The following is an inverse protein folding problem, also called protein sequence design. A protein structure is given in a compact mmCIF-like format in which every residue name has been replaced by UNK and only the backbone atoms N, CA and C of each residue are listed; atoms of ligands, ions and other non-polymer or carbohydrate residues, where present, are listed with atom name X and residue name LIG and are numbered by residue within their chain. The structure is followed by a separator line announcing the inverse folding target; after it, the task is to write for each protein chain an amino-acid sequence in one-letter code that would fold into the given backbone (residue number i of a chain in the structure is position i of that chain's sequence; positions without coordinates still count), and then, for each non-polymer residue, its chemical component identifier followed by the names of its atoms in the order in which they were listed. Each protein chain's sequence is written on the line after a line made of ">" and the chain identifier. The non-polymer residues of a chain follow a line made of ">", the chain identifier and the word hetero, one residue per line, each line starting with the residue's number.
data_IF_887452092566
#
_entry.id   IF_887452092566
#
_cell.length_a   1.000
_cell.length_b   1.000
_cell.length_c   1.000
_cell.angle_alpha   90.00
_cell.angle_beta   90.00
_cell.angle_gamma   90.00
#
_symmetry.space_group_name_H-M   'P 1'
#
loop_
_entity.id
_entity.type
_entity.pdbx_description
1 polymer ?
#
# COMPACT_ATOMS: atom_id res chain seq x y z
N UNK A 1 -9.16 9.36 -13.43
CA UNK A 1 -8.46 8.28 -13.13
C UNK A 1 -8.84 8.31 -11.17
N UNK A 2 -9.16 7.95 -10.22
CA UNK A 2 -8.54 8.36 -8.57
C UNK A 2 -7.16 8.20 -8.20
N UNK A 3 -6.28 8.75 -7.13
CA UNK A 3 -4.99 8.36 -6.96
C UNK A 3 -4.67 9.24 -5.67
N UNK A 4 -3.90 8.44 -5.25
CA UNK A 4 -3.02 9.53 -3.82
C UNK A 4 -2.39 10.93 -4.56
N UNK A 5 -1.75 11.09 -5.55
CA UNK A 5 -0.85 12.07 -6.50
C UNK A 5 -1.16 11.71 -8.00
N UNK A 6 -0.88 11.62 -9.00
CA UNK A 6 -1.05 11.50 -10.35
C UNK A 6 -1.94 10.06 -11.18
N UNK A 7 -2.40 9.43 -9.63
CA UNK A 7 -3.29 8.11 -10.05
C UNK A 7 -2.21 6.91 -11.03
N UNK A 8 -0.88 7.08 -11.21
CA UNK A 8 -0.24 6.35 -11.90
C UNK A 8 -0.53 4.95 -12.27
N UNK A 9 -0.09 4.53 -11.03
CA UNK A 9 -0.53 3.38 -10.02
C UNK A 9 -1.95 2.43 -10.31
N UNK A 10 -3.22 3.29 -10.16
CA UNK A 10 -4.22 3.30 -10.69
C UNK A 10 -4.24 3.10 -11.91
N UNK A 11 -3.66 3.72 -12.90
CA UNK A 11 -3.77 3.76 -14.62
C UNK A 11 -3.23 2.60 -14.91
N UNK A 12 -2.25 1.97 -14.54
CA UNK A 12 -1.11 0.75 -14.84
C UNK A 12 -2.36 0.03 -14.82
N UNK A 13 -2.35 -0.66 -13.17
CA UNK A 13 -3.37 -1.63 -12.98
C UNK A 13 -4.59 -2.10 -14.02
N UNK A 14 -5.05 -0.42 -13.95
CA UNK A 14 -6.61 -0.95 -15.00
C UNK A 14 -6.21 -1.19 -16.42
N UNK A 15 -5.32 -0.68 -16.98
CA UNK A 15 -4.74 -0.82 -18.22
C UNK A 15 -3.74 -2.94 -18.18
N UNK A 16 -3.55 -2.95 -16.79
CA UNK A 16 -2.72 -4.69 -16.88
C UNK A 16 -4.19 -5.50 -16.86
N UNK A 17 -5.44 -4.83 -16.08
CA UNK A 17 -6.62 -6.09 -16.17
C UNK A 17 -7.36 -5.78 -17.21
N UNK A 18 -7.71 -4.53 -17.72
CA UNK A 18 -8.13 -4.66 -19.47
C UNK A 18 -7.40 -5.81 -20.55
N UNK A 19 -5.89 -5.82 -20.60
CA UNK A 19 -5.38 -6.51 -21.66
C UNK A 19 -5.38 -7.76 -21.06
N UNK A 20 -4.75 -8.44 -20.01
CA UNK A 20 -4.65 -10.01 -20.00
C UNK A 20 -4.28 -10.42 -18.56
N UNK A 21 -4.61 -9.57 -17.62
CA UNK A 21 -3.84 -9.80 -16.07
C UNK A 21 -5.63 -10.11 -15.65
N UNK A 22 -5.19 -11.05 -14.72
CA UNK A 22 -6.07 -12.06 -13.85
C UNK A 22 -6.57 -11.01 -12.66
N UNK A 23 -5.74 -10.55 -11.96
CA UNK A 23 -6.21 -9.87 -10.81
C UNK A 23 -4.87 -8.71 -10.28
N UNK A 24 -4.87 -7.69 -9.64
CA UNK A 24 -4.37 -6.76 -9.03
C UNK A 24 -3.91 -7.17 -7.21
N UNK A 25 -2.86 -7.34 -6.63
CA UNK A 25 -2.59 -7.19 -4.85
C UNK A 25 -2.91 -5.78 -4.82
N UNK A 26 -3.76 -5.32 -3.91
CA UNK A 26 -3.72 -4.01 -3.82
C UNK A 26 -3.89 -3.34 -2.49
N UNK A 27 -3.72 -2.29 -1.74
CA UNK A 27 -4.14 -2.22 -0.18
C UNK A 27 -5.83 -1.19 -0.59
N UNK A 28 -6.61 -2.23 0.49
CA UNK A 28 -8.01 -1.88 0.26
C UNK A 28 -7.83 -1.06 1.46
N UNK A 29 -8.93 -0.73 2.40
CA UNK A 29 -9.49 -0.14 3.77
C UNK A 29 -9.80 -1.27 4.44
N UNK A 30 -10.22 -2.01 5.52
CA UNK A 30 -11.13 -2.42 6.20
C UNK A 30 -12.33 -1.63 6.42
N UNK A 31 -13.67 -2.77 6.29
CA UNK A 31 -14.79 -2.37 6.51
C UNK A 31 -15.42 -1.97 8.03
N UNK A 32 -14.87 -2.22 8.83
CA UNK A 32 -15.03 -2.23 10.31
C UNK A 32 -14.26 -1.18 10.97
N UNK A 33 -13.33 -1.03 10.35
CA UNK A 33 -12.14 -0.39 11.43
C UNK A 33 -11.82 0.78 10.33
N UNK A 34 -11.69 2.05 10.82
CA UNK A 34 -11.24 3.39 9.96
C UNK A 34 -9.47 2.90 9.54
N UNK A 35 -9.32 3.33 8.54
CA UNK A 35 -8.11 3.25 8.15
C UNK A 35 -7.13 2.08 8.27
N UNK A 36 -7.65 1.01 8.92
CA UNK A 36 -6.81 -0.52 8.73
C UNK A 36 -6.68 -0.89 7.23
N UNK A 37 -5.32 -0.92 6.77
CA UNK A 37 -5.15 -1.14 5.48
C UNK A 37 -5.55 -2.77 5.67
N UNK A 38 -6.03 -3.73 4.19
CA UNK A 38 -6.11 -4.91 4.20
C UNK A 38 -5.45 -5.64 2.89
N UNK A 39 -4.83 -6.44 2.46
CA UNK A 39 -4.42 -6.66 0.85
C UNK A 39 -5.35 -7.12 0.22
N UNK A 40 -5.56 -7.11 -0.46
CA UNK A 40 -7.05 -7.15 -1.32
C UNK A 40 -6.70 -8.32 -3.14
N UNK A 41 -7.29 -9.27 -3.22
CA UNK A 41 -6.81 -9.48 -4.58
C UNK A 41 -8.17 -8.94 -5.11
N UNK A 42 -7.96 -7.35 -5.97
CA UNK A 42 -8.52 -6.98 -7.01
C UNK A 42 -8.99 -8.00 -8.33
N UNK A 43 -10.31 -8.06 -8.72
CA UNK A 43 -10.55 -8.36 -9.80
C UNK A 43 -11.40 -7.72 -11.14
N UNK A 44 -11.54 -6.65 -10.91
CA UNK A 44 -12.41 -5.84 -11.47
C UNK A 44 -11.28 -4.04 -11.60
N UNK A 45 -11.66 -3.38 -12.52
CA UNK A 45 -11.37 -2.10 -12.75
C UNK A 45 -11.92 -1.06 -11.22
N UNK A 46 -12.91 -1.75 -10.75
CA UNK A 46 -13.79 -0.58 -9.98
C UNK A 46 -12.99 -1.21 -8.44
N UNK A 47 -13.05 -2.29 -8.47
CA UNK A 47 -11.96 -2.14 -7.06
C UNK A 47 -10.35 -2.03 -6.68
N UNK A 48 -9.96 -2.06 -8.28
CA UNK A 48 -8.63 -1.25 -8.15
C UNK A 48 -8.86 0.40 -7.74
N UNK A 49 -9.65 0.66 -8.25
CA UNK A 49 -9.85 2.22 -8.22
C UNK A 49 -10.32 2.47 -6.38
N UNK A 50 -11.49 2.06 -6.30
CA UNK A 50 -11.86 1.86 -4.52
C UNK A 50 -10.56 1.84 -4.08
N UNK A 51 -9.33 0.98 -3.98
CA UNK A 51 -8.42 0.77 -3.36
C UNK A 51 -7.32 2.17 -3.72
N UNK A 52 -7.36 2.53 -4.53
CA UNK A 52 -6.54 4.35 -4.48
C UNK A 52 -6.69 5.01 -3.17
N UNK A 53 -5.45 5.51 -3.29
CA UNK A 53 -4.68 6.58 -1.99
C UNK A 53 -3.47 5.83 -1.00
N UNK A 54 -3.24 6.44 -0.03
CA UNK A 54 -1.95 5.92 0.50
C UNK A 54 -2.78 5.85 1.61
N UNK A 55 -2.10 4.87 2.23
CA UNK A 55 -2.49 4.29 3.77
C UNK A 55 -1.36 4.25 4.81
N UNK A 56 -1.42 4.89 5.01
CA UNK A 56 0.57 5.20 5.96
C UNK A 56 0.46 4.07 6.65
N UNK A 57 0.00 2.78 6.99
CA UNK A 57 0.42 2.34 8.30
C UNK A 57 0.73 0.73 7.00
N UNK A 58 0.83 -0.19 7.64
CA UNK A 58 0.99 -1.76 6.56
C UNK A 58 0.27 -2.45 6.25
N UNK A 59 -0.12 -2.70 5.17
CA UNK A 59 -0.83 -3.51 4.55
C UNK A 59 0.04 -5.20 4.27
N UNK A 60 -0.11 -6.15 4.31
CA UNK A 60 0.68 -7.24 3.74
C UNK A 60 0.71 -7.99 2.34
N UNK A 61 1.02 -7.05 1.77
CA UNK A 61 0.73 -7.60 0.34
C UNK A 61 1.25 -8.47 -0.10
N UNK A 62 2.55 -9.16 0.22
CA UNK A 62 2.93 -10.24 -0.13
C UNK A 62 1.70 -11.37 0.15
N UNK A 63 0.81 -11.43 2.20
CA UNK A 63 -0.10 -12.37 1.89
C UNK A 63 -1.28 -12.51 0.82
N UNK A 64 -1.39 -10.97 -0.03
CA UNK A 64 -2.48 -11.19 -1.05
C UNK A 64 -1.92 -11.92 -2.01
N UNK A 65 -0.68 -11.52 -2.21
CA UNK A 65 0.03 -12.46 -3.83
C UNK A 65 -0.30 -14.19 -3.07
N UNK A 66 0.31 -14.48 -2.29
CA UNK A 66 -0.22 -15.90 -1.86
C UNK A 66 -1.94 -16.53 -2.10
N UNK A 67 -3.09 -15.37 -1.56
CA UNK A 67 -4.08 -15.80 -1.68
C UNK A 67 -4.74 -15.67 -3.54
N UNK A 68 -4.14 -14.59 -4.01
CA UNK A 68 -4.05 -14.44 -5.63
C UNK A 68 -4.51 -16.15 -6.28
N UNK A 69 -3.04 -17.00 -5.63
CA UNK A 69 -2.73 -18.33 -5.96
C UNK A 69 -3.64 -19.16 -5.52
N UNK A 70 -3.75 -19.02 -4.42
CA UNK A 70 -4.51 -20.44 -3.55
C UNK A 70 -6.01 -20.14 -3.23
N UNK A 71 -6.63 -19.17 -3.17
CA UNK A 71 -7.74 -18.99 -3.02
C UNK A 71 -8.39 -18.47 -4.00
N UNK A 72 -7.86 -18.08 -5.40
CA UNK A 72 -8.63 -17.34 -6.42
C UNK A 72 -7.99 -17.82 -7.80
N UNK A 73 -7.14 -18.43 -7.69
CA UNK A 73 -6.29 -19.69 -8.90
C UNK A 73 -5.91 -18.75 -9.67
N UNK A 74 -4.75 -17.60 -9.39
CA UNK A 74 -4.70 -16.86 -10.74
C UNK A 74 -2.88 -16.63 -11.06
N UNK A 75 -3.13 -16.44 -11.89
CA UNK A 75 -1.39 -16.62 -12.66
C UNK A 75 -0.49 -16.01 -13.06
N UNK A 76 -1.80 -14.83 -13.90
CA UNK A 76 -0.86 -13.57 -14.40
C UNK A 76 -1.25 -12.34 -13.30
N UNK A 77 -0.68 -12.21 -12.16
CA UNK A 77 -0.94 -10.93 -11.05
C UNK A 77 -0.09 -10.24 -11.27
N UNK A 78 -0.71 -8.80 -10.98
CA UNK A 78 0.03 -7.67 -10.62
C UNK A 78 0.09 -7.11 -9.33
N UNK A 79 1.35 -7.08 -8.56
CA UNK A 79 1.27 -6.48 -7.56
C UNK A 79 1.72 -4.91 -6.88
N UNK A 80 1.04 -4.46 -6.07
CA UNK A 80 1.72 -3.23 -5.57
C UNK A 80 1.95 -3.69 -4.25
N UNK A 81 3.27 -2.63 -4.02
CA UNK A 81 3.73 -3.07 -2.60
C UNK A 81 4.90 -1.77 -2.36
N UNK A 82 5.27 -1.23 -0.92
CA UNK A 82 6.72 -0.50 -0.63
C UNK A 82 7.93 -1.48 -0.94
N UNK A 83 8.98 -1.05 -1.08
CA UNK A 83 10.40 -1.52 -1.47
C UNK A 83 10.46 -2.80 -0.53
N UNK A 84 10.45 -2.60 0.98
CA UNK A 84 10.55 -4.07 1.58
C UNK A 84 9.60 -5.05 0.94
N UNK A 85 7.63 -5.18 0.51
CA UNK A 85 7.36 -5.92 0.04
C UNK A 85 7.97 -6.70 -1.21
N UNK A 86 8.03 -5.90 -1.99
CA UNK A 86 8.95 -5.75 -3.61
C UNK A 86 10.19 -6.97 -3.17
N UNK A 87 10.72 -6.13 -2.19
CA UNK A 87 12.19 -6.93 -1.95
C UNK A 87 11.55 -8.18 -1.42
N UNK A 88 10.47 -8.48 -0.61
CA UNK A 88 10.54 -9.95 0.27
C UNK A 88 9.54 -10.78 -1.28
N UNK A 89 8.89 -10.04 -2.40
CA UNK A 89 8.19 -10.74 -3.15
C UNK A 89 9.82 -11.51 -4.12
N UNK A 90 10.70 -10.44 -4.10
CA UNK A 90 12.01 -10.85 -4.66
C UNK A 90 12.76 -12.46 -4.14
N UNK A 91 12.70 -12.16 -3.08
CA UNK A 91 13.31 -13.48 -2.43
C UNK A 91 12.62 -14.70 -2.29
N UNK A 92 11.51 -14.62 -2.91
CA UNK A 92 10.42 -15.78 -3.40
C UNK A 92 10.85 -16.62 -4.65
N UNK A 93 11.63 -15.51 -5.42
CA UNK A 93 12.33 -16.02 -6.76
C UNK A 93 13.55 -17.13 -6.75
N UNK A 94 14.04 -16.70 -5.81
CA UNK A 94 15.80 -17.35 -5.39
C UNK A 94 15.70 -17.90 -3.72
N UNK A 95 16.79 -18.75 -3.85
CA UNK A 95 17.51 -19.57 -2.53
C UNK A 95 16.22 -20.38 -1.54
N UNK A 96 16.69 -20.31 -0.35
CA UNK A 96 16.05 -20.88 0.75
C UNK A 96 14.56 -20.69 0.95
N UNK A 97 14.39 -19.38 0.06
CA UNK A 97 13.01 -18.81 0.48
C UNK A 97 11.86 -18.73 -0.64
N UNK A 98 12.23 -19.56 -1.82
CA UNK A 98 11.75 -19.77 -2.93
C UNK A 98 10.59 -20.22 -2.59
N UNK A 99 9.20 -19.60 -3.12
CA UNK A 99 7.87 -20.05 -3.76
C UNK A 99 7.50 -19.69 -5.07
N UNK A 100 7.43 -21.41 -5.81
CA UNK A 100 7.28 -21.24 -6.89
C UNK A 100 6.04 -20.40 -7.64
N UNK A 101 4.95 -21.21 -6.82
CA UNK A 101 3.44 -20.59 -7.55
C UNK A 101 3.16 -18.97 -7.29
N UNK A 102 4.05 -18.75 -6.10
CA UNK A 102 3.84 -17.11 -5.88
C UNK A 102 4.68 -16.44 -6.80
N UNK A 103 6.03 -16.72 -6.85
CA UNK A 103 6.73 -15.55 -7.67
C UNK A 103 6.79 -15.54 -9.13
N UNK A 104 6.20 -17.12 -9.70
CA UNK A 104 5.85 -17.32 -11.16
C UNK A 104 4.56 -16.30 -11.63
N UNK A 105 3.63 -16.43 -10.27
CA UNK A 105 2.16 -15.92 -10.83
C UNK A 105 1.94 -14.30 -11.20
N UNK A 106 2.81 -13.81 -10.30
CA UNK A 106 3.35 -12.28 -9.96
C UNK A 106 4.04 -11.57 -11.49
N UNK A 107 3.01 -11.13 -12.28
CA UNK A 107 3.76 -10.93 -13.52
C UNK A 107 4.37 -9.56 -13.67
N UNK A 108 3.59 -8.38 -12.63
CA UNK A 108 3.80 -7.27 -12.50
C UNK A 108 3.98 -6.51 -11.41
N UNK A 109 5.22 -6.13 -10.81
CA UNK A 109 5.43 -5.54 -9.14
C UNK A 109 5.70 -4.06 -9.62
N UNK A 110 4.54 -3.55 -8.89
CA UNK A 110 4.27 -1.80 -8.80
C UNK A 110 4.75 -1.38 -7.73
N UNK A 111 6.33 -0.84 -7.50
CA UNK A 111 7.11 -0.62 -6.47
C UNK A 111 6.05 1.07 -5.85
N UNK A 112 5.88 1.17 -4.79
CA UNK A 112 5.53 2.70 -4.54
C UNK A 112 7.01 3.34 -3.60
N UNK A 113 6.94 4.35 -3.56
CA UNK A 113 8.32 5.37 -2.69
C UNK A 113 7.30 4.73 -1.50
N UNK A 114 8.52 4.54 -0.76
CA UNK A 114 8.41 4.87 0.94
C UNK A 114 9.62 5.01 1.36
N UNK A 115 9.41 5.92 2.54
CA UNK A 115 10.16 6.65 3.56
C UNK A 115 10.13 5.37 4.83
N UNK A 116 8.68 6.02 5.16
CA UNK A 116 8.32 5.02 6.65
C UNK A 116 6.98 4.65 6.33
N UNK A 117 6.40 3.91 7.06
CA UNK A 117 5.03 3.53 7.75
C UNK A 117 5.23 3.59 9.40
N UNK A 118 4.08 3.92 9.57
CA UNK A 118 3.14 4.41 11.53
C UNK A 118 2.29 3.03 11.79
N UNK A 119 2.83 3.06 12.66
CA UNK A 119 1.80 2.11 13.93
C UNK A 119 0.69 1.99 13.43
N UNK A 120 -0.45 1.36 13.24
CA UNK A 120 -1.79 1.71 13.01
C UNK A 120 -2.71 2.01 14.59
N UNK A 121 -2.19 1.62 15.72
CA UNK A 121 -2.83 1.87 17.19
C UNK A 121 -1.96 3.46 17.38
N UNK A 122 -1.11 3.56 17.34
CA UNK A 122 -0.22 4.44 17.48
C UNK A 122 -0.46 5.41 16.44
N UNK A 123 -0.78 5.80 15.30
CA UNK A 123 -1.39 6.74 14.53
C UNK A 123 -2.94 7.30 15.33
N UNK A 124 -3.81 6.02 15.19
CA UNK A 124 -5.53 6.35 15.75
C UNK A 124 -5.48 7.15 17.33
N UNK A 125 -4.42 6.67 17.71
CA UNK A 125 -4.33 7.63 19.39
C UNK A 125 -3.82 8.90 19.30
N UNK A 126 -2.73 8.99 18.01
CA UNK A 126 -2.34 10.57 17.99
C UNK A 126 -3.49 11.14 17.26
N UNK A 127 -4.16 10.42 16.40
CA UNK A 127 -5.10 11.27 15.54
C UNK A 127 -6.44 11.96 17.24
N UNK A 128 -6.44 10.82 17.33
CA UNK A 128 -7.61 10.99 18.78
C UNK A 128 -7.46 12.25 19.70
N UNK A 129 -6.11 12.04 19.86
CA UNK A 129 -5.63 13.03 20.95
C UNK A 129 -5.36 14.48 20.46
N UNK A 130 -5.50 14.63 19.13
CA UNK A 130 -5.28 16.06 18.40
C UNK A 130 -6.88 16.55 18.44
N UNK A 131 -7.85 15.27 18.61
CA UNK A 131 -9.26 16.30 18.02
C UNK A 131 -10.01 15.63 16.78
N UNK A 132 -8.99 15.03 16.37
CA UNK A 132 -9.53 14.23 15.00
C UNK A 132 -10.24 12.89 14.87
N UNK A 133 -11.43 12.93 14.55
CA UNK A 133 -12.08 12.04 14.31
C UNK A 133 -11.65 11.05 12.75
N UNK A 134 -10.86 10.05 12.76
CA UNK A 134 -10.29 9.10 12.13
C UNK A 134 -11.58 8.55 11.61
N UNK A 135 -12.47 8.30 11.33
CA UNK A 135 -13.60 7.62 10.59
C UNK A 135 -14.04 8.78 9.32
N UNK A 136 -13.86 10.31 9.83
CA UNK A 136 -13.57 11.47 9.26
C UNK A 136 -12.61 11.46 7.62
N UNK A 137 -11.24 10.95 8.03
CA UNK A 137 -10.98 11.54 7.39
C UNK A 137 -10.88 10.80 5.86
N UNK A 138 -10.47 11.30 4.79
CA UNK A 138 -10.70 10.63 3.54
C UNK A 138 -9.39 10.63 2.84
N UNK A 139 -8.59 11.53 3.57
CA UNK A 139 -7.28 11.62 2.78
C UNK A 139 -5.88 11.81 3.79
N UNK A 140 -5.05 11.13 3.80
CA UNK A 140 -3.78 11.43 4.64
C UNK A 140 -2.39 12.23 3.64
N UNK A 141 -1.73 12.60 3.95
CA UNK A 141 -0.37 13.15 2.96
C UNK A 141 0.56 13.53 3.93
N UNK A 142 1.46 13.04 3.64
CA UNK A 142 2.91 13.81 3.58
C UNK A 142 3.64 14.61 2.23
N UNK A 143 4.04 15.90 2.93
CA UNK A 143 4.60 16.94 1.57
C UNK A 143 5.09 17.87 2.70
N UNK A 144 6.00 18.36 2.02
CA UNK A 144 6.79 19.52 2.35
C UNK A 144 7.64 19.60 3.57
N UNK A 145 7.54 17.93 4.37
CA UNK A 145 8.32 18.13 5.83
C UNK A 145 6.58 18.29 6.22
N UNK A 146 5.75 17.98 6.41
CA UNK A 146 4.32 18.16 7.04
C UNK A 146 3.55 16.32 7.03
N UNK A 147 3.11 16.32 8.10
CA UNK A 147 1.57 15.06 7.80
C UNK A 147 0.31 16.46 8.07
N UNK A 148 -0.51 15.36 7.15
CA UNK A 148 -1.71 16.06 6.90
C UNK A 148 -2.77 14.82 6.89
N UNK A 149 -3.67 14.91 7.98
CA UNK A 149 -5.11 14.37 7.63
C UNK A 149 -6.06 15.56 7.30
N UNK A 150 -7.24 14.98 5.99
CA UNK A 150 -8.34 15.74 5.61
C UNK A 150 -9.56 15.41 5.74
N UNK A 151 -10.53 16.23 5.97
CA UNK A 151 -12.12 15.77 5.77
C UNK A 151 -12.47 16.64 4.50
N UNK A 152 -12.40 15.79 3.72
CA UNK A 152 -12.96 16.19 1.84
C UNK A 152 -11.49 17.15 1.73
N UNK A 153 -11.68 18.83 1.11
CA UNK A 153 -10.44 19.57 0.92
C UNK A 153 -10.26 20.14 1.94
N UNK A 154 -10.88 20.25 3.45
CA UNK A 154 -10.03 20.82 4.32
C UNK A 154 -9.40 20.15 5.20
N UNK A 155 -8.47 20.52 5.64
CA UNK A 155 -7.37 20.11 6.12
C UNK A 155 -7.98 20.14 8.16
N UNK A 156 -8.11 18.49 8.61
CA UNK A 156 -8.29 18.75 9.65
C UNK A 156 -7.19 18.69 10.68
N UNK A 157 -5.78 18.46 10.43
CA UNK A 157 -4.52 18.26 11.29
C UNK A 157 -3.92 18.31 10.52
N UNK A 158 -2.52 19.08 10.97
CA UNK A 158 -1.48 19.37 10.42
C UNK A 158 -0.05 19.22 11.24
N UNK A 159 0.69 18.41 11.31
CA UNK A 159 2.07 18.19 12.23
C UNK A 159 3.38 18.54 11.87
N UNK A 160 4.43 18.67 11.99
CA UNK A 160 5.39 18.77 11.31
C UNK A 160 5.75 17.19 11.47
N UNK A 161 6.90 16.60 10.40
CA UNK A 161 7.10 15.41 10.62
C UNK A 161 8.45 14.72 11.91
N UNK A 162 8.78 15.43 12.38
CA UNK A 162 9.42 15.35 13.82
C UNK A 162 8.80 14.78 14.44
N UNK A 163 7.50 15.36 14.80
CA UNK A 163 6.11 15.08 15.69
C UNK A 163 5.82 13.95 15.25
N UNK A 164 5.44 13.85 14.16
CA UNK A 164 4.94 11.84 13.80
C UNK A 164 6.10 10.73 14.01
N UNK A 165 7.13 11.16 14.16
CA UNK A 165 8.36 10.75 13.51
C UNK A 165 8.22 9.24 14.87
N UNK A 166 7.97 9.73 16.01
CA UNK A 166 7.65 9.21 17.18
C UNK A 166 6.36 7.45 16.71
N UNK A 167 6.42 7.75 15.84
CA UNK A 167 4.76 6.40 15.83
C UNK A 167 5.43 5.95 14.75
N UNK A 168 6.17 5.53 13.86
CA UNK A 168 7.07 5.44 12.65
C UNK A 168 7.32 3.37 13.49
N UNK A 169 7.18 2.54 12.91
CA UNK A 169 7.76 1.32 12.92
C UNK A 169 9.09 0.81 13.22
N UNK A 170 9.78 0.63 14.13
CA UNK A 170 10.87 0.57 14.45
C UNK A 170 12.07 0.14 13.20
N UNK A 171 11.25 -1.35 12.53
CA UNK A 171 11.61 -1.75 10.98
C UNK A 171 11.74 -1.03 10.19
N UNK A 172 11.48 0.18 10.05
CA UNK A 172 11.81 0.92 8.88
C UNK A 172 12.86 1.60 9.05
N UNK A 173 13.84 1.71 10.28
CA UNK A 173 15.02 2.34 10.36
C UNK A 173 16.28 1.60 9.89
N UNK A 174 15.76 0.13 9.85
CA UNK A 174 16.83 -0.53 8.69
C UNK A 174 16.52 -0.84 7.21
N UNK A 175 15.36 -0.24 6.64
CA UNK A 175 14.90 0.08 5.55
C UNK A 175 15.85 0.69 4.67
N UNK A 176 16.58 0.34 3.62
CA UNK A 176 17.59 1.08 2.64
C UNK A 176 17.13 1.06 1.30
N UNK A 177 16.13 0.98 1.02
CA UNK A 177 15.59 0.88 -0.07
C UNK A 177 14.37 2.55 0.16
N UNK A 178 14.56 3.17 -0.46
CA UNK A 178 13.66 3.90 -0.73
C UNK A 178 12.48 3.71 -2.15
N UNK A 179 12.97 4.04 -3.51
CA UNK A 179 12.32 3.91 -4.56
C UNK A 179 12.05 3.01 -5.25
N UNK A 180 11.98 1.24 -4.12
CA UNK A 180 11.42 0.21 -4.74
C UNK A 180 12.04 -0.52 -5.71
N UNK A 181 13.28 -0.10 -5.48
CA UNK A 181 14.45 -0.65 -6.59
C UNK A 181 14.72 -2.06 -7.56
N UNK A 182 14.01 -3.23 -6.42
CA UNK A 182 13.53 -4.35 -6.88
C UNK A 182 12.25 -4.42 -7.65
N UNK A 183 11.34 -3.38 -8.30
CA UNK A 183 10.03 -3.18 -8.93
C UNK A 183 10.53 -3.09 -10.19
N UNK A 184 9.62 -3.49 -11.02
CA UNK A 184 9.43 -3.29 -12.50
C UNK A 184 9.32 -1.93 -13.14
N UNK A 185 8.12 -1.16 -12.51
CA UNK A 185 7.69 0.18 -12.67
C UNK A 185 7.57 0.71 -10.74
N UNK A 186 8.22 2.06 -10.64
CA UNK A 186 8.07 2.75 -9.61
C UNK A 186 7.81 4.04 -8.99
#
# INVERSE_FOLDING_TARGET
>A
IKGQDGGVVTAILVDFLRKSGDAAVVASLDDEKAWVPKPTVALSEEKVIESAGTKYTSSPSLIGAGDAVKNFDKNNVAMVGTPCQIRGLQLLDQGTFKEANISEAVKLKVGLFCMETFAYDSLMEYLESNGVDAEKVTKFAIKSGKFYANYGDNIAHEAGLKEVKKLVRPCCTKCEDFTSEFADIS
#
